data_IF_916181166126
#
_entry.id   IF_916181166126
#
_cell.length_a   1.000
_cell.length_b   1.000
_cell.length_c   1.000
_cell.angle_alpha   90.00
_cell.angle_beta   90.00
_cell.angle_gamma   90.00
#
_symmetry.space_group_name_H-M   'P 1'
#
loop_
_entity.id
_entity.type
_entity.pdbx_description
1 polymer ?
#
# COMPACT_ATOMS: atom_id res chain seq x y z
N UNK A 1 -5.29 24.09 5.85
CA UNK A 1 -4.81 23.52 4.74
C UNK A 1 -5.03 23.96 3.31
N UNK A 2 -6.21 22.78 3.13
CA UNK A 2 -6.84 22.52 1.86
C UNK A 2 -7.81 24.36 1.49
N UNK A 3 -8.24 24.59 2.23
CA UNK A 3 -8.66 26.26 1.68
C UNK A 3 -7.83 26.97 1.38
N UNK A 4 -6.74 27.10 1.62
CA UNK A 4 -5.79 27.96 1.27
C UNK A 4 -4.66 27.53 -0.51
N UNK A 5 -5.24 26.35 -0.10
CA UNK A 5 -4.92 25.34 -1.60
C UNK A 5 -5.74 25.30 -2.58
N UNK A 6 -6.61 25.51 -1.97
CA UNK A 6 -8.23 25.83 -2.86
C UNK A 6 -8.24 27.05 -3.84
N UNK A 7 -7.50 27.97 -2.90
CA UNK A 7 -7.87 29.83 -3.40
C UNK A 7 -6.31 30.08 -4.10
N UNK A 8 -5.19 29.05 -3.93
CA UNK A 8 -3.96 29.78 -4.51
C UNK A 8 -3.82 28.52 -5.78
N UNK A 9 -4.19 27.24 -6.14
CA UNK A 9 -4.25 26.32 -6.99
C UNK A 9 -5.18 25.18 -7.09
N UNK A 10 -6.57 26.09 -7.59
CA UNK A 10 -7.77 25.52 -7.65
C UNK A 10 -7.70 23.95 -8.46
N UNK A 11 -6.75 24.43 -9.57
CA UNK A 11 -6.91 23.02 -10.34
C UNK A 11 -6.19 21.68 -9.27
N UNK A 12 -5.15 22.11 -8.84
CA UNK A 12 -4.58 21.00 -7.68
C UNK A 12 -5.20 20.55 -6.96
N UNK A 13 -6.01 21.73 -6.26
CA UNK A 13 -7.18 20.98 -5.22
C UNK A 13 -8.26 20.50 -6.07
N UNK A 14 -8.44 20.35 -6.93
CA UNK A 14 -9.56 19.36 -7.49
C UNK A 14 -9.28 18.27 -7.47
N UNK A 15 -8.19 17.95 -8.03
CA UNK A 15 -7.31 16.83 -8.12
C UNK A 15 -7.47 16.23 -7.13
N UNK A 16 -6.91 16.80 -5.51
CA UNK A 16 -6.76 16.35 -4.75
C UNK A 16 -8.07 15.84 -4.17
N UNK A 17 -9.17 16.42 -4.52
CA UNK A 17 -10.47 16.05 -4.17
C UNK A 17 -10.76 14.64 -4.80
N UNK A 18 -10.50 14.51 -6.06
CA UNK A 18 -10.98 13.57 -6.91
C UNK A 18 -10.06 12.23 -6.42
N UNK A 19 -8.71 12.16 -5.92
CA UNK A 19 -8.27 11.31 -5.43
C UNK A 19 -8.62 10.74 -3.96
N UNK A 20 -9.07 11.95 -3.06
CA UNK A 20 -9.47 11.34 -2.29
C UNK A 20 -10.94 10.69 -2.45
N UNK A 21 -11.46 10.87 -3.32
CA UNK A 21 -12.85 10.55 -3.60
C UNK A 21 -12.87 8.85 -4.35
N UNK A 22 -11.70 8.98 -4.94
CA UNK A 22 -11.70 7.49 -5.94
C UNK A 22 -10.68 7.04 -4.56
N UNK A 23 -10.39 6.97 -3.67
CA UNK A 23 -9.72 6.15 -2.47
C UNK A 23 -10.80 6.21 -1.30
N UNK A 24 -12.03 6.62 -0.87
CA UNK A 24 -12.85 6.39 -0.57
C UNK A 24 -13.48 5.37 -0.83
N UNK A 25 -13.81 5.67 -2.40
CA UNK A 25 -14.28 4.46 -3.23
C UNK A 25 -14.19 3.01 -2.98
N UNK A 26 -12.71 3.15 -3.41
CA UNK A 26 -12.12 1.97 -2.93
C UNK A 26 -11.62 1.24 -2.09
N UNK A 27 -11.77 1.99 -0.87
CA UNK A 27 -11.68 1.36 0.95
C UNK A 27 -13.28 1.04 1.34
N UNK A 28 -13.81 1.45 0.57
CA UNK A 28 -15.59 0.75 0.91
C UNK A 28 -15.91 -0.20 0.56
N UNK A 29 -14.66 -0.44 -0.48
CA UNK A 29 -15.42 -2.68 -1.50
C UNK A 29 -14.10 -3.15 -0.22
N UNK A 30 -13.37 -3.18 0.85
CA UNK A 30 -12.70 -3.48 1.41
C UNK A 30 -13.09 -4.41 2.64
N UNK A 31 -12.77 -5.64 2.62
CA UNK A 31 -13.11 -6.01 4.19
C UNK A 31 -12.66 -5.44 5.54
N UNK A 32 -13.36 -5.55 6.18
CA UNK A 32 -12.81 -5.13 7.55
C UNK A 32 -11.45 -5.41 7.94
N UNK A 33 -10.87 -6.44 7.60
CA UNK A 33 -9.51 -7.02 7.69
C UNK A 33 -8.72 -6.21 6.90
N UNK A 34 -8.87 -6.23 5.48
CA UNK A 34 -7.76 -5.57 4.61
C UNK A 34 -7.80 -4.09 4.60
N UNK A 35 -9.32 -3.28 4.68
CA UNK A 35 -9.30 -2.07 5.19
C UNK A 35 -7.81 -1.48 6.02
N UNK A 36 -7.88 -1.58 7.44
CA UNK A 36 -6.68 -1.61 8.10
C UNK A 36 -5.26 -1.92 8.03
N UNK A 37 -5.50 -2.85 6.82
CA UNK A 37 -3.79 -3.01 6.20
C UNK A 37 -3.69 -1.98 4.89
N UNK A 38 -4.17 -1.66 4.21
CA UNK A 38 -4.22 -0.65 3.50
C UNK A 38 -4.35 0.77 3.46
N UNK A 39 -4.92 0.79 4.87
CA UNK A 39 -4.37 2.43 5.56
C UNK A 39 -3.34 2.80 5.82
N UNK A 40 -2.95 1.20 6.70
CA UNK A 40 -1.54 1.60 7.09
C UNK A 40 -0.69 1.84 5.85
N UNK A 41 -0.66 1.07 4.71
CA UNK A 41 0.57 1.16 3.62
C UNK A 41 0.35 2.85 3.34
N UNK A 42 -0.99 2.65 2.87
CA UNK A 42 -1.34 4.43 2.32
C UNK A 42 -0.38 4.88 3.20
N UNK A 43 -0.80 5.69 4.87
CA UNK A 43 -0.17 6.09 5.49
C UNK A 43 1.74 5.88 5.51
N UNK A 44 1.91 5.04 5.34
CA UNK A 44 3.91 4.92 5.79
C UNK A 44 4.39 5.46 3.95
N UNK A 45 3.30 5.23 2.83
CA UNK A 45 3.86 5.63 1.67
C UNK A 45 3.58 7.68 1.63
N UNK A 46 2.75 7.94 2.18
CA UNK A 46 2.35 9.15 2.39
C UNK A 46 3.81 9.85 3.05
N UNK A 47 4.82 9.32 3.89
CA UNK A 47 5.29 9.94 4.75
C UNK A 47 6.61 9.57 4.10
N UNK A 48 6.61 8.73 3.42
CA UNK A 48 8.00 8.32 3.03
C UNK A 48 8.06 7.87 1.56
N UNK A 49 8.06 9.16 0.26
CA UNK A 49 7.82 9.10 -1.00
C UNK A 49 8.45 8.11 -1.32
N UNK A 50 9.33 6.99 -1.24
CA UNK A 50 10.45 6.28 -1.88
C UNK A 50 9.88 4.90 -1.31
N UNK A 51 8.64 4.83 -0.66
CA UNK A 51 8.37 3.50 -0.13
C UNK A 51 7.97 2.84 -1.37
N UNK A 52 8.32 1.71 -1.38
CA UNK A 52 8.83 0.72 -3.32
C UNK A 52 8.88 1.27 -4.27
N UNK A 53 9.25 2.60 -4.05
CA UNK A 53 9.77 3.41 -5.12
C UNK A 53 10.85 3.04 -5.79
N UNK A 54 11.88 2.45 -4.60
CA UNK A 54 13.31 1.81 -5.04
C UNK A 54 13.77 0.78 -4.73
N UNK A 55 14.51 0.05 -5.22
CA UNK A 55 15.03 -1.23 -5.50
C UNK A 55 15.73 -1.57 -3.96
N UNK A 56 16.83 -0.83 -3.45
CA UNK A 56 17.32 -0.03 -2.25
C UNK A 56 16.00 -0.57 -0.99
N UNK A 57 15.06 0.28 -1.31
CA UNK A 57 13.48 0.25 -0.29
C UNK A 57 13.04 -1.39 -0.08
N UNK A 58 13.48 -1.89 -1.32
CA UNK A 58 12.43 -2.87 -1.26
C UNK A 58 12.90 -4.19 -0.23
N UNK A 59 14.05 -3.84 0.51
CA UNK A 59 14.64 -5.05 1.30
C UNK A 59 14.41 -4.27 2.65
N UNK A 60 14.12 -2.47 2.84
CA UNK A 60 14.39 -1.63 4.21
C UNK A 60 12.96 -2.70 5.06
N UNK A 61 13.37 -3.06 6.48
CA UNK A 61 12.30 -3.45 7.55
C UNK A 61 11.13 -3.39 7.53
N UNK A 62 10.55 -1.93 6.93
CA UNK A 62 9.26 -1.45 6.59
C UNK A 62 8.28 -1.80 6.01
N UNK A 63 9.59 -2.48 4.18
CA UNK A 63 8.70 -3.14 3.10
C UNK A 63 8.85 -4.51 3.76
N UNK A 64 9.43 -5.13 4.37
CA UNK A 64 9.10 -6.51 4.75
C UNK A 64 8.18 -6.86 5.94
N UNK A 65 8.49 -6.14 6.88
CA UNK A 65 6.76 -6.01 7.57
C UNK A 65 5.44 -5.95 6.41
N UNK A 66 5.38 -4.76 5.77
CA UNK A 66 4.27 -4.80 5.03
C UNK A 66 3.86 -6.20 4.72
N UNK A 67 4.71 -6.67 4.31
CA UNK A 67 5.02 -8.03 3.25
C UNK A 67 4.42 -9.04 4.52
N UNK A 68 5.09 -8.92 5.49
CA UNK A 68 4.70 -10.36 6.59
C UNK A 68 3.55 -10.04 6.76
N UNK A 69 2.47 -8.52 6.84
CA UNK A 69 1.45 -8.14 6.75
C UNK A 69 0.34 -8.68 5.99
N UNK A 70 0.51 -8.81 4.85
CA UNK A 70 0.11 -8.63 3.68
C UNK A 70 -0.40 -10.47 3.55
N UNK A 71 0.87 -11.55 3.92
CA UNK A 71 1.07 -12.88 3.73
C UNK A 71 0.21 -13.52 4.99
N UNK A 72 0.01 -12.95 6.00
CA UNK A 72 -1.07 -13.28 7.35
C UNK A 72 -2.73 -12.62 7.16
N UNK A 73 -2.78 -11.93 5.66
CA UNK A 73 -4.59 -11.99 5.95
C UNK A 73 -4.97 -12.93 4.65
N UNK A 74 -6.13 -12.89 4.83
CA UNK A 74 -6.89 -13.70 4.40
C UNK A 74 -6.94 -14.18 2.89
N UNK A 75 -7.15 -15.21 2.22
CA UNK A 75 -7.29 -15.32 0.87
C UNK A 75 -8.17 -14.23 0.22
N UNK A 76 -9.47 -13.60 0.83
CA UNK A 76 -10.39 -13.15 0.73
C UNK A 76 -9.86 -11.86 1.04
N UNK A 77 -9.50 -11.22 1.69
CA UNK A 77 -8.86 -10.21 2.48
C UNK A 77 -7.31 -9.96 0.90
N UNK A 78 -6.80 -10.68 0.88
CA UNK A 78 -5.98 -10.00 -0.14
C UNK A 78 -6.41 -9.91 -1.81
N UNK A 79 -7.40 -11.27 -2.08
CA UNK A 79 -8.24 -11.03 -3.18
C UNK A 79 -8.61 -9.53 -3.82
N UNK A 80 -9.54 -9.02 -2.95
CA UNK A 80 -10.01 -8.01 -2.48
C UNK A 80 -9.04 -6.46 -2.51
N UNK A 81 -7.75 -6.72 -2.26
CA UNK A 81 -6.68 -5.73 -2.10
C UNK A 81 -6.23 -5.75 -3.54
N UNK A 82 -6.27 -6.85 -4.09
CA UNK A 82 -5.91 -7.23 -5.67
C UNK A 82 -6.86 -6.51 -6.94
N UNK A 83 -7.74 -6.66 -6.60
CA UNK A 83 -8.89 -6.27 -7.07
C UNK A 83 -9.13 -4.54 -7.00
N UNK A 84 -9.18 -3.86 -5.95
CA UNK A 84 -8.97 -2.46 -5.58
C UNK A 84 -8.15 -2.00 -5.86
N UNK A 85 -7.00 -2.61 -5.45
CA UNK A 85 -5.35 -2.02 -5.35
C UNK A 85 -4.22 -2.67 -6.04
N UNK A 86 -4.46 -3.37 -7.19
CA UNK A 86 -3.77 -3.66 -7.99
C UNK A 86 -2.19 -3.05 -8.07
N UNK A 87 -1.73 -1.77 -8.00
CA UNK A 87 -0.20 -1.46 -7.95
C UNK A 87 0.16 -1.89 -6.88
N UNK A 88 -0.46 -1.88 -5.77
CA UNK A 88 0.46 -2.57 -4.31
C UNK A 88 0.38 -3.22 -4.14
N UNK A 89 -0.45 -4.23 -4.86
CA UNK A 89 -0.39 -5.49 -4.54
C UNK A 89 0.83 -6.27 -6.00
N UNK A 90 0.91 -5.65 -6.56
CA UNK A 90 2.02 -5.60 -7.68
C UNK A 90 3.13 -5.24 -7.09
N UNK A 91 3.68 -4.53 -5.95
CA UNK A 91 4.42 -4.13 -5.48
C UNK A 91 5.05 -5.18 -4.45
N UNK A 92 4.31 -5.39 -3.72
CA UNK A 92 4.16 -6.33 -2.59
C UNK A 92 4.87 -7.70 -3.21
N UNK A 93 3.69 -8.18 -4.47
CA UNK A 93 4.33 -9.39 -5.44
C UNK A 93 6.16 -9.34 -5.79
N UNK A 94 6.10 -8.37 -6.06
CA UNK A 94 7.48 -7.97 -6.24
C UNK A 94 8.67 -8.16 -5.41
N UNK A 95 8.29 -7.85 -4.11
CA UNK A 95 9.67 -8.18 -2.85
C UNK A 95 8.83 -9.58 -2.50
N UNK A 96 8.08 -9.88 -2.80
CA UNK A 96 7.79 -11.58 -2.46
C UNK A 96 8.32 -12.74 -3.45
N UNK A 97 8.33 -12.14 -4.63
CA UNK A 97 8.99 -12.55 -5.97
C UNK A 97 11.00 -12.97 -5.96
N UNK A 98 11.59 -11.87 -5.49
CA UNK A 98 12.90 -11.41 -5.79
C UNK A 98 12.89 -12.29 -4.20
N UNK A 99 12.82 -12.56 -2.64
CA UNK A 99 13.29 -12.69 -1.41
C UNK A 99 12.67 -14.13 -0.96
N UNK A 100 11.05 -14.27 -1.50
CA UNK A 100 10.77 -15.40 -0.78
C UNK A 100 10.85 -16.24 -1.50
N UNK A 101 10.76 -16.40 -2.94
CA UNK A 101 10.71 -17.34 -3.81
C UNK A 101 12.40 -17.83 -3.77
N UNK A 102 13.29 -16.69 -3.98
CA UNK A 102 14.96 -16.82 -4.13
C UNK A 102 15.56 -17.25 -3.18
N UNK A 103 15.14 -17.70 -1.81
CA UNK A 103 16.38 -18.75 -0.80
C UNK A 103 16.51 -18.32 0.14
N UNK A 104 15.61 -16.90 0.82
CA UNK A 104 15.69 -16.78 2.47
C UNK A 104 14.31 -17.57 2.99
N UNK A 105 14.23 -18.72 3.28
CA UNK A 105 13.15 -19.73 3.94
C UNK A 105 13.74 -18.90 6.05
N UNK A 106 14.93 -18.88 6.25
CA UNK A 106 15.55 -19.33 7.26
C UNK A 106 14.71 -18.23 8.36
N UNK A 107 14.25 -17.04 8.15
CA UNK A 107 14.11 -16.38 9.05
C UNK A 107 12.71 -16.09 9.75
N UNK A 108 11.90 -17.04 8.82
CA UNK A 108 10.03 -17.33 9.58
C UNK A 108 9.83 -17.86 10.55
N UNK A 109 10.90 -18.93 11.33
CA UNK A 109 10.17 -20.15 11.86
C UNK A 109 10.96 -19.17 13.74
N UNK A 110 11.44 -18.49 13.24
CA UNK A 110 11.44 -17.68 15.30
C UNK A 110 10.44 -16.56 15.26
#
# INVERSE_FOLDING_TARGET
>A
VMDKIRVKYPVIYEKAVDIGQILTRKMDKLTPESRPFVMEVLHKSSVTPSFFARESELTNEKTVEVVKKFLKLSEESKGYIRAYFPRMTSLIWRVINRYYVRGQEKELRN
#
